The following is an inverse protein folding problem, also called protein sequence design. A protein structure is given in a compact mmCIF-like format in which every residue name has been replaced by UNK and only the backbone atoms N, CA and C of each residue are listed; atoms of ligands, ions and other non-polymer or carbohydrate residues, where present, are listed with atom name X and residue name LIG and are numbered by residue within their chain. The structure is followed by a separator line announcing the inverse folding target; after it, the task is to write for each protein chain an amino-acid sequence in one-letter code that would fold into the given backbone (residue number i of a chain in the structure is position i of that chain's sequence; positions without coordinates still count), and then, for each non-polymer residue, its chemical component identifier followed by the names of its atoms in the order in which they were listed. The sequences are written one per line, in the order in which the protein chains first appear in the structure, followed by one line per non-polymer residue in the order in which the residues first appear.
data_IF_374649154497
#
_entry.id   IF_374649154497
#
_cell.length_a   1.000
_cell.length_b   1.000
_cell.length_c   1.000
_cell.angle_alpha   90.00
_cell.angle_beta   90.00
_cell.angle_gamma   90.00
#
_symmetry.space_group_name_H-M   'P 1'
#
loop_
_entity.id
_entity.type
_entity.pdbx_description
1 polymer ?
#
# COMPACT_ATOMS: atom_id res chain seq x y z
N UNK A 1 1.71 -15.93 -13.23
CA UNK A 1 1.00 -15.01 -12.06
C UNK A 1 1.22 -13.70 -12.68
N UNK A 2 -0.21 -12.11 -12.82
CA UNK A 2 0.15 -11.00 -13.46
C UNK A 2 0.94 -9.71 -12.20
N UNK A 3 2.16 -9.71 -13.02
CA UNK A 3 2.75 -8.46 -11.84
C UNK A 3 1.96 -6.86 -11.76
N UNK A 4 2.25 -6.60 -10.24
CA UNK A 4 1.40 -5.59 -10.10
C UNK A 4 2.20 -4.46 -10.95
N UNK A 5 1.36 -3.55 -11.71
CA UNK A 5 2.21 -2.43 -12.19
C UNK A 5 1.04 -1.66 -11.75
N UNK A 6 2.26 -0.36 -10.65
CA UNK A 6 1.62 0.80 -9.90
C UNK A 6 2.65 1.95 -10.26
N UNK A 7 2.09 2.85 -11.26
CA UNK A 7 3.03 4.12 -11.16
C UNK A 7 2.91 4.99 -9.79
N UNK A 8 4.13 5.30 -9.43
CA UNK A 8 4.66 6.30 -8.15
C UNK A 8 3.95 7.66 -8.81
N UNK A 9 3.91 8.28 -10.30
CA UNK A 9 3.66 9.29 -10.29
C UNK A 9 2.03 9.49 -10.74
N UNK A 10 1.20 8.80 -11.13
CA UNK A 10 0.02 8.94 -11.32
C UNK A 10 -0.78 8.28 -10.49
N UNK A 11 -0.10 7.31 -9.71
CA UNK A 11 -1.55 6.58 -8.25
C UNK A 11 -0.66 7.03 -7.45
N UNK A 12 0.14 6.35 -6.68
CA UNK A 12 0.86 6.33 -5.68
C UNK A 12 0.89 8.03 -4.73
N UNK A 13 1.93 8.63 -5.38
CA UNK A 13 1.93 9.60 -5.36
C UNK A 13 0.64 11.01 -5.06
N UNK A 14 -0.36 10.81 -6.03
CA UNK A 14 -1.87 11.26 -5.82
C UNK A 14 -2.34 10.96 -4.70
N UNK A 15 -2.24 9.71 -4.29
CA UNK A 15 -3.12 9.42 -3.07
C UNK A 15 -2.42 9.87 -1.76
N UNK A 16 -1.38 9.96 -1.62
CA UNK A 16 -0.50 10.38 -0.41
C UNK A 16 -0.55 11.83 -0.38
N UNK A 17 -0.86 12.72 -1.31
CA UNK A 17 -0.83 14.37 -1.51
C UNK A 17 0.64 14.76 -1.56
N UNK A 18 1.48 14.03 -2.28
CA UNK A 18 3.16 14.31 -2.23
C UNK A 18 3.17 14.85 -3.52
N UNK A 19 4.05 16.41 -3.41
CA UNK A 19 4.18 16.81 -4.70
C UNK A 19 5.70 16.71 -4.57
N UNK A 20 6.77 16.38 -5.76
CA UNK A 20 7.86 15.95 -5.95
C UNK A 20 8.39 14.83 -6.10
N UNK A 21 9.81 14.64 -5.50
CA UNK A 21 10.77 13.13 -5.84
C UNK A 21 11.29 12.79 -4.92
N UNK A 22 11.47 13.90 -3.64
CA UNK A 22 12.50 13.71 -2.76
C UNK A 22 12.63 12.39 -2.37
N UNK A 23 10.87 11.52 -2.02
CA UNK A 23 10.59 10.67 -1.42
C UNK A 23 10.60 9.32 -2.02
N UNK A 24 11.08 9.30 -3.57
CA UNK A 24 10.67 8.31 -4.37
C UNK A 24 11.16 7.17 -4.02
N UNK A 25 12.56 6.89 -3.50
CA UNK A 25 13.44 5.90 -2.98
C UNK A 25 12.68 5.02 -1.86
N UNK A 26 12.15 6.19 -1.17
CA UNK A 26 11.21 5.57 0.22
C UNK A 26 10.16 4.77 -0.21
N UNK A 27 9.29 5.75 -1.23
CA UNK A 27 7.81 4.95 -1.58
C UNK A 27 8.30 4.00 -2.45
N UNK A 28 9.30 3.84 -2.95
CA UNK A 28 9.64 2.27 -3.63
C UNK A 28 9.94 0.86 -3.09
N UNK A 29 10.40 1.60 -1.59
CA UNK A 29 10.37 0.45 -0.81
C UNK A 29 9.31 0.31 0.29
N UNK A 30 8.84 1.21 0.51
CA UNK A 30 7.50 0.49 0.80
C UNK A 30 6.20 0.01 -0.02
N UNK A 31 6.68 0.04 -1.10
CA UNK A 31 5.85 -0.91 -2.20
C UNK A 31 6.30 -1.67 -2.30
N UNK A 32 7.53 -1.99 -2.34
CA UNK A 32 8.13 -3.62 -2.05
C UNK A 32 7.36 -4.34 -0.90
N UNK A 33 8.23 -3.68 0.22
CA UNK A 33 7.72 -4.27 1.62
C UNK A 33 5.73 -4.44 1.85
N UNK A 34 5.12 -3.79 0.92
CA UNK A 34 3.67 -4.06 1.27
C UNK A 34 3.37 -4.72 0.18
N UNK A 35 4.10 -5.33 -0.88
CA UNK A 35 3.81 -6.43 -1.59
C UNK A 35 4.49 -7.71 -0.89
N UNK A 36 5.28 -7.81 -0.41
CA UNK A 36 6.11 -8.74 0.70
C UNK A 36 5.09 -9.22 1.72
N UNK A 37 4.31 -8.26 2.55
CA UNK A 37 3.54 -8.36 3.42
C UNK A 37 2.14 -8.96 2.74
N UNK A 38 1.52 -8.83 1.64
CA UNK A 38 0.63 -9.11 1.41
C UNK A 38 0.72 -10.68 0.98
N UNK A 39 2.59 -10.80 0.30
CA UNK A 39 2.59 -12.09 0.08
C UNK A 39 2.72 -13.06 1.28
N UNK A 40 3.36 -12.99 2.64
CA UNK A 40 3.46 -13.52 3.41
C UNK A 40 2.14 -13.61 4.51
N UNK A 41 1.52 -13.14 3.77
CA UNK A 41 -0.43 -12.87 4.61
C UNK A 41 -1.06 -13.92 3.76
N UNK A 42 -0.43 -14.88 2.67
CA UNK A 42 -0.73 -15.42 1.33
C UNK A 42 -1.72 -14.87 0.20
N UNK A 43 -1.65 -13.59 0.37
CA UNK A 43 -2.13 -13.10 -0.99
C UNK A 43 -1.47 -12.70 -1.89
N UNK A 44 -1.56 -13.24 -3.16
CA UNK A 44 -0.22 -14.16 -3.99
C UNK A 44 -0.23 -12.59 -5.52
N UNK A 45 0.81 -11.94 -5.78
CA UNK A 45 0.95 -10.46 -6.42
C UNK A 45 -0.66 -10.84 -7.40
N UNK A 46 -0.76 -9.63 -8.15
CA UNK A 46 -1.90 -9.20 -8.87
C UNK A 46 -2.24 -8.15 -9.42
N UNK A 47 -2.56 -7.74 -10.73
CA UNK A 47 -2.96 -6.41 -11.01
C UNK A 47 -4.39 -6.17 -10.73
N UNK A 48 -4.95 -6.88 -10.21
CA UNK A 48 -6.34 -6.38 -9.38
C UNK A 48 -6.37 -4.87 -8.70
N UNK A 49 -7.44 -3.96 -9.08
CA UNK A 49 -7.48 -2.76 -8.24
C UNK A 49 -7.74 -3.11 -6.69
N UNK A 50 -7.94 -4.41 -6.43
CA UNK A 50 -7.90 -4.21 -4.39
C UNK A 50 -6.45 -4.26 -4.31
N UNK A 51 -5.50 -5.49 -5.50
CA UNK A 51 -4.38 -5.91 -4.68
C UNK A 51 -4.12 -4.32 -4.57
N UNK A 52 -4.14 -3.57 -5.35
CA UNK A 52 -3.44 -1.77 -5.73
C UNK A 52 -3.57 -1.09 -4.70
N UNK A 53 -5.24 -1.55 -4.24
CA UNK A 53 -5.47 -0.26 -3.04
C UNK A 53 -4.97 -1.33 -1.41
N UNK A 54 -4.57 -2.50 -1.25
CA UNK A 54 -3.68 -2.26 -0.41
C UNK A 54 -2.39 -2.04 -0.29
N UNK A 55 -2.13 -2.40 -1.48
CA UNK A 55 -0.30 -1.94 -1.23
C UNK A 55 -0.42 -0.28 -1.08
N UNK A 56 -1.30 0.17 -1.68
CA UNK A 56 -1.65 1.83 -1.22
C UNK A 56 -1.88 2.24 0.01
N UNK A 57 -2.83 1.72 0.69
CA UNK A 57 -3.31 1.51 2.29
C UNK A 57 -1.91 1.57 2.75
N UNK A 58 -1.15 0.19 2.82
CA UNK A 58 -0.25 -0.12 3.73
C UNK A 58 0.96 1.03 3.40
N UNK A 59 1.33 1.32 1.93
CA UNK A 59 2.45 2.63 2.12
C UNK A 59 2.08 3.49 3.09
N UNK A 60 0.45 4.26 2.57
CA UNK A 60 0.13 5.04 3.20
C UNK A 60 0.08 4.93 5.01
N UNK A 61 -0.17 3.89 5.52
CA UNK A 61 0.32 3.55 7.00
C UNK A 61 1.55 3.66 7.29
N UNK A 62 2.32 3.36 6.69
CA UNK A 62 3.92 3.46 7.15
C UNK A 62 4.51 4.89 7.02
N UNK A 63 4.20 5.22 5.60
CA UNK A 63 4.43 6.97 5.36
C UNK A 63 4.08 7.75 6.54
N UNK A 64 2.84 7.67 6.25
CA UNK A 64 2.02 8.81 7.32
C UNK A 64 2.32 8.64 8.65
N UNK A 65 2.42 7.41 9.28
CA UNK A 65 3.02 7.14 10.35
C UNK A 65 4.34 7.43 11.29
N UNK A 66 5.40 8.22 10.27
CA UNK A 66 6.39 8.81 10.68
C UNK A 66 6.25 10.02 11.63
N UNK A 67 4.56 10.51 11.64
CA UNK A 67 4.36 11.01 12.70
C UNK A 67 3.85 10.25 14.10
N UNK A 68 4.34 10.17 15.09
CA UNK A 68 3.71 9.49 15.94
C UNK A 68 1.90 10.45 16.86
N UNK A 69 2.09 11.67 16.44
CA UNK A 69 0.54 12.81 16.71
C UNK A 69 -0.38 12.05 15.68
N UNK A 70 -0.43 11.10 14.57
CA UNK A 70 -1.59 10.78 13.90
C UNK A 70 -2.49 9.76 14.45
N UNK A 71 -3.98 9.64 14.96
CA UNK A 71 -4.25 8.61 15.59
C UNK A 71 -4.73 7.63 14.17
N UNK A 72 -4.70 5.91 14.47
CA UNK A 72 -4.33 5.38 13.17
C UNK A 72 -5.58 4.11 13.28
N UNK A 73 -6.45 4.32 14.33
CA UNK A 73 -7.30 3.16 14.32
C UNK A 73 -8.20 2.62 13.27
N UNK A 74 -8.62 3.82 12.45
CA UNK A 74 -9.65 3.65 10.99
C UNK A 74 -8.43 2.92 9.80
N UNK A 75 -7.54 3.38 9.60
CA UNK A 75 -7.29 2.49 8.67
C UNK A 75 -6.31 1.02 8.97
N UNK A 76 -5.87 0.99 10.11
CA UNK A 76 -5.47 -0.71 10.29
C UNK A 76 -6.69 -1.35 10.19
N UNK A 77 -7.75 -0.97 10.76
CA UNK A 77 -9.05 -1.67 10.13
C UNK A 77 -9.16 -1.84 8.67
N UNK A 78 -9.04 -0.91 8.06
CA UNK A 78 -9.34 -0.87 7.02
C UNK A 78 -8.38 -2.08 6.22
N UNK A 79 -7.76 -1.99 6.35
CA UNK A 79 -6.10 -2.84 6.14
C UNK A 79 -6.45 -4.43 6.00
N UNK A 80 -7.08 -4.56 7.37
CA UNK A 80 -7.64 -6.18 7.64
C UNK A 80 -8.87 -6.69 7.18
N UNK A 81 -9.68 -5.58 6.51
CA UNK A 81 -10.92 -6.02 5.70
C UNK A 81 -10.71 -6.26 4.63
N UNK A 82 -9.36 -5.59 3.49
CA UNK A 82 -8.64 -5.74 2.53
C UNK A 82 -8.33 -7.05 2.00
N UNK A 83 -7.17 -7.24 3.15
CA UNK A 83 -6.41 -8.73 3.57
C UNK A 83 -7.74 -9.74 3.39
N UNK A 84 -8.86 -9.80 4.28
CA UNK A 84 -9.80 -10.38 4.50
C UNK A 84 -10.11 -10.30 3.31
N UNK A 85 -10.69 -9.77 2.30
CA UNK A 85 -11.62 -9.99 1.16
C UNK A 85 -10.63 -10.27 0.34
N UNK A 86 -9.44 -10.20 -0.10
CA UNK A 86 -8.23 -11.08 -1.27
C UNK A 86 -7.58 -12.39 -0.52
N UNK A 87 -8.27 -12.59 0.27
CA UNK A 87 -7.84 -14.29 0.80
C UNK A 87 -9.56 -15.33 0.26
N UNK A 88 -10.50 -14.35 0.34
CA UNK A 88 -12.09 -15.31 -0.04
C UNK A 88 -12.07 -15.18 -1.20
N UNK A 89 -11.63 -14.10 -1.66
CA UNK A 89 -11.94 -14.28 -3.69
C UNK A 89 -11.18 -15.12 -4.35
#
# INVERSE_FOLDING_TARGET
MAEMELSLENELKPYLRIDGSEDDSVLALLVDAAKEYLTDAGVPESNAAKYKLAVMLLVALNYENRNPAMKIDKLSFSLESIILQLKMG
#
